data_IF_274388909655
#
_entry.id   IF_274388909655
#
_cell.length_a   1.000
_cell.length_b   1.000
_cell.length_c   1.000
_cell.angle_alpha   90.00
_cell.angle_beta   90.00
_cell.angle_gamma   90.00
#
_symmetry.space_group_name_H-M   'P 1'
#
loop_
_entity.id
_entity.type
_entity.pdbx_description
1 polymer ?
#
# COMPACT_ATOMS: atom_id res chain seq x y z
N UNK A 1 4.65 -11.89 -25.29
CA UNK A 1 4.82 -11.95 -23.54
C UNK A 1 5.12 -10.77 -22.98
N UNK A 2 4.00 -10.59 -22.11
CA UNK A 2 4.46 -9.50 -21.20
C UNK A 2 5.44 -9.62 -19.76
N UNK A 3 6.41 -9.02 -19.97
CA UNK A 3 7.15 -8.93 -18.38
C UNK A 3 6.95 -7.91 -17.69
N UNK A 4 6.66 -8.56 -16.41
CA UNK A 4 5.77 -7.65 -15.59
C UNK A 4 7.16 -6.88 -13.94
N UNK A 5 7.68 -7.97 -13.36
CA UNK A 5 8.95 -7.73 -12.65
C UNK A 5 8.07 -7.28 -11.71
N UNK A 6 7.59 -7.70 -11.01
CA UNK A 6 6.34 -6.53 -9.32
C UNK A 6 6.18 -8.20 -8.43
N UNK A 7 5.93 -7.36 -7.45
CA UNK A 7 5.55 -7.73 -6.29
C UNK A 7 3.66 -8.41 -6.34
N UNK A 8 3.56 -9.51 -6.31
CA UNK A 8 1.86 -9.99 -6.12
C UNK A 8 1.52 -10.20 -4.91
N UNK A 9 0.77 -9.99 -4.93
CA UNK A 9 -0.31 -11.10 -3.80
C UNK A 9 0.00 -12.28 -3.48
N UNK A 10 0.02 -13.29 -2.80
CA UNK A 10 0.43 -14.64 -2.98
C UNK A 10 -0.56 -15.31 -3.97
N UNK A 11 -1.65 -15.08 -3.90
CA UNK A 11 -2.91 -16.00 -4.52
C UNK A 11 -2.33 -15.78 -6.18
N UNK A 12 -2.12 -14.77 -6.81
CA UNK A 12 -2.05 -14.06 -7.76
C UNK A 12 -1.20 -15.28 -9.06
N UNK A 13 -0.68 -15.81 -8.63
CA UNK A 13 0.20 -17.31 -9.64
C UNK A 13 -0.67 -18.11 -9.35
N UNK A 14 -2.28 -18.22 -8.60
CA UNK A 14 -3.10 -19.39 -8.98
C UNK A 14 -4.05 -19.22 -9.69
N UNK A 15 -4.49 -17.69 -9.54
CA UNK A 15 -5.22 -16.96 -10.24
C UNK A 15 -4.87 -16.87 -11.69
N UNK A 16 -3.79 -16.98 -11.85
CA UNK A 16 -3.06 -16.64 -13.44
C UNK A 16 -3.46 -18.37 -13.76
N UNK A 17 -3.05 -19.29 -13.26
CA UNK A 17 -2.75 -20.77 -13.50
C UNK A 17 -3.99 -21.45 -13.81
N UNK A 18 -4.99 -21.29 -13.24
CA UNK A 18 -6.81 -21.01 -13.49
C UNK A 18 -7.65 -20.26 -14.42
N UNK A 19 -6.88 -19.74 -14.53
CA UNK A 19 -7.74 -19.15 -15.80
C UNK A 19 -6.60 -19.35 -17.44
N UNK A 20 -5.81 -20.23 -17.31
CA UNK A 20 -5.57 -20.99 -18.06
C UNK A 20 -3.78 -20.81 -18.48
N UNK A 21 -3.43 -19.84 -18.00
CA UNK A 21 -2.30 -19.37 -18.56
C UNK A 21 -0.92 -19.88 -17.30
N UNK A 22 0.09 -19.33 -18.16
CA UNK A 22 1.59 -19.81 -17.32
C UNK A 22 2.08 -18.69 -16.69
N UNK A 23 2.84 -18.46 -15.83
CA UNK A 23 3.19 -17.61 -15.18
C UNK A 23 4.67 -17.93 -14.44
N UNK A 24 6.27 -17.44 -14.54
CA UNK A 24 6.97 -17.74 -13.79
C UNK A 24 7.30 -16.74 -12.39
N UNK A 25 7.22 -17.35 -11.30
CA UNK A 25 7.64 -16.77 -10.04
C UNK A 25 8.90 -17.44 -9.52
N UNK A 26 8.84 -16.30 -8.35
CA UNK A 26 10.34 -16.73 -7.49
C UNK A 26 9.71 -16.04 -5.96
N UNK A 27 10.41 -17.02 -4.68
CA UNK A 27 10.13 -15.76 -3.52
C UNK A 27 11.47 -15.26 -3.18
N UNK A 28 11.58 -13.97 -2.73
CA UNK A 28 12.46 -12.82 -2.64
C UNK A 28 13.04 -12.72 -1.69
N UNK A 29 13.97 -12.77 -1.21
CA UNK A 29 14.73 -12.82 0.10
C UNK A 29 14.43 -11.40 0.93
N UNK A 30 14.59 -11.35 1.61
CA UNK A 30 14.03 -10.20 2.65
C UNK A 30 15.15 -8.67 2.44
N UNK A 31 15.93 -8.69 1.87
CA UNK A 31 16.44 -7.52 1.30
C UNK A 31 15.45 -6.94 -0.11
N UNK A 32 15.30 -8.08 -0.57
CA UNK A 32 14.86 -7.69 -2.37
C UNK A 32 13.17 -7.57 -1.56
N UNK A 33 12.79 -7.97 -0.99
CA UNK A 33 11.20 -7.56 -0.49
C UNK A 33 10.52 -6.50 0.00
N UNK A 34 11.84 -6.36 0.95
CA UNK A 34 11.75 -4.44 1.24
C UNK A 34 11.74 -3.90 0.21
N UNK A 35 12.85 -3.79 -0.55
CA UNK A 35 12.95 -2.82 -2.17
C UNK A 35 11.67 -3.39 -2.81
N UNK A 36 11.33 -4.12 -2.96
CA UNK A 36 9.74 -4.46 -3.97
C UNK A 36 8.49 -3.98 -3.12
N UNK A 37 8.34 -3.94 -1.64
CA UNK A 37 7.29 -3.01 -1.32
C UNK A 37 7.71 -1.98 -1.16
N UNK A 38 8.55 -1.27 -1.24
CA UNK A 38 9.00 0.23 -1.59
C UNK A 38 8.50 0.95 -2.93
N UNK A 39 8.64 -0.37 -3.97
CA UNK A 39 7.94 -0.24 -5.76
C UNK A 39 6.76 -0.03 -5.33
N UNK A 40 6.20 -1.33 -4.73
CA UNK A 40 4.56 -1.54 -4.54
C UNK A 40 4.20 -0.49 -4.09
N UNK A 41 4.21 -0.05 -3.04
CA UNK A 41 3.74 1.79 -2.02
C UNK A 41 4.11 2.33 -3.64
N UNK A 42 4.77 2.76 -4.62
CA UNK A 42 4.79 3.62 -5.44
C UNK A 42 3.44 3.65 -6.46
N UNK A 43 3.61 2.44 -6.58
CA UNK A 43 2.33 1.70 -7.82
C UNK A 43 0.97 2.06 -7.32
N UNK A 44 0.74 1.26 -6.07
CA UNK A 44 -0.85 1.43 -5.16
C UNK A 44 -0.70 2.65 -5.63
N UNK A 45 -0.11 4.32 -4.92
CA UNK A 45 -0.14 5.16 -4.61
C UNK A 45 -0.53 5.69 -5.91
N UNK A 46 0.14 5.87 -7.32
CA UNK A 46 -0.19 6.38 -8.40
C UNK A 46 -1.88 5.52 -8.56
N UNK A 47 -1.79 4.03 -8.94
CA UNK A 47 -3.06 3.60 -8.97
C UNK A 47 -4.11 4.33 -8.12
N UNK A 48 -4.07 4.55 -7.32
CA UNK A 48 -5.27 5.55 -6.25
C UNK A 48 -5.49 6.87 -6.78
N UNK A 49 -4.13 7.47 -7.23
CA UNK A 49 -4.28 8.83 -7.69
C UNK A 49 -5.17 9.07 -8.99
N UNK A 50 -4.96 7.71 -9.95
CA UNK A 50 -5.22 7.80 -11.00
C UNK A 50 -7.24 7.36 -10.96
N UNK A 51 -7.44 6.38 -10.41
CA UNK A 51 -8.47 5.83 -10.33
C UNK A 51 -9.42 7.18 -8.98
N UNK A 52 -8.97 8.06 -8.43
CA UNK A 52 -9.63 8.93 -7.53
C UNK A 52 -9.74 10.19 -8.89
N UNK A 53 -9.81 10.21 -9.38
CA UNK A 53 -10.42 11.26 -10.83
C UNK A 53 -11.29 10.82 -11.40
N UNK A 54 -11.47 9.16 -11.13
CA UNK A 54 -12.03 9.01 -12.60
C UNK A 54 -13.58 8.31 -11.57
N UNK A 55 -13.53 7.28 -10.27
CA UNK A 55 -14.69 6.85 -9.93
C UNK A 55 -14.09 6.53 -8.23
N UNK A 56 -15.31 7.15 -7.19
CA UNK A 56 -14.95 6.50 -5.92
C UNK A 56 -14.79 4.98 -5.24
N UNK A 57 -15.51 4.28 -6.50
CA UNK A 57 -15.70 2.99 -5.57
C UNK A 57 -13.89 2.51 -6.26
N UNK A 58 -13.33 2.83 -7.48
CA UNK A 58 -12.42 2.06 -8.02
C UNK A 58 -11.18 2.79 -6.59
N UNK A 59 -11.35 4.02 -5.88
CA UNK A 59 -10.59 4.62 -5.37
C UNK A 59 -10.28 3.82 -4.21
N UNK A 60 -11.79 3.49 -4.12
CA UNK A 60 -11.66 2.23 -2.37
C UNK A 60 -10.70 1.54 -2.43
N UNK A 61 -10.67 0.87 -3.59
CA UNK A 61 -10.19 -0.72 -4.19
C UNK A 61 -9.06 -0.42 -3.78
N UNK A 62 -8.21 0.68 -4.60
CA UNK A 62 -6.70 0.88 -4.40
C UNK A 62 -6.23 1.63 -2.96
N UNK A 63 -7.44 2.32 -2.29
CA UNK A 63 -6.63 2.34 -1.03
C UNK A 63 -6.68 1.28 0.02
N UNK A 64 -7.49 -0.15 -0.53
CA UNK A 64 -7.23 -1.36 0.37
C UNK A 64 -6.19 -1.74 0.14
N UNK A 65 -5.83 -1.79 -1.61
CA UNK A 65 -3.86 -1.87 -1.94
C UNK A 65 -3.15 -1.25 -1.30
N UNK A 66 -3.28 -0.09 -0.81
CA UNK A 66 -2.26 0.95 -0.05
C UNK A 66 -2.41 -0.02 1.38
N UNK A 67 -3.38 -0.10 2.29
CA UNK A 67 -3.50 -0.75 3.36
C UNK A 67 -2.72 -1.92 3.57
N UNK A 68 -2.91 -3.00 2.35
CA UNK A 68 -1.93 -4.05 2.52
C UNK A 68 -0.66 -3.55 2.46
N UNK A 69 0.02 -2.92 1.95
CA UNK A 69 0.92 -2.28 1.37
C UNK A 69 2.03 -1.85 2.93
N UNK A 70 1.17 -0.75 3.19
CA UNK A 70 1.04 -0.15 4.92
C UNK A 70 1.23 -1.60 6.08
N UNK A 71 0.73 -2.27 5.80
CA UNK A 71 0.57 -3.58 6.79
C UNK A 71 1.77 -4.34 6.89
N UNK A 72 2.37 -4.52 5.30
CA UNK A 72 3.35 -5.06 5.03
C UNK A 72 4.75 -4.80 5.30
N UNK A 73 4.73 -3.59 5.41
CA UNK A 73 5.67 -2.45 5.61
C UNK A 73 5.86 -2.59 7.14
N UNK A 74 4.62 -2.09 7.55
CA UNK A 74 5.08 -2.02 9.41
C UNK A 74 5.35 -3.96 9.86
N UNK A 75 4.94 -4.68 9.30
CA UNK A 75 5.92 -5.75 9.44
C UNK A 75 7.52 -6.03 9.32
N UNK A 76 7.43 -5.34 7.84
CA UNK A 76 9.17 -4.87 7.83
C UNK A 76 9.88 -4.21 8.95
N UNK A 77 9.26 -3.82 9.63
CA UNK A 77 9.88 -2.87 11.08
C UNK A 77 9.19 -3.62 12.03
N UNK A 78 8.97 -4.87 12.45
CA UNK A 78 8.70 -5.85 12.98
C UNK A 78 7.59 -4.88 14.05
N UNK A 79 6.88 -4.53 13.10
CA UNK A 79 5.51 -3.71 13.87
C UNK A 79 4.31 -4.87 13.76
N UNK A 80 3.13 -5.17 14.77
CA UNK A 80 2.40 -5.40 14.64
C UNK A 80 1.07 -4.43 14.13
N UNK A 81 -0.39 -4.75 13.55
CA UNK A 81 -1.38 -3.54 12.99
C UNK A 81 -1.44 -3.23 13.86
N UNK A 82 -1.99 -3.55 15.00
CA UNK A 82 -2.13 -2.98 16.47
C UNK A 82 -1.49 -1.90 17.23
N UNK A 83 -0.07 -2.43 16.69
CA UNK A 83 0.88 -1.58 17.41
C UNK A 83 0.77 -0.33 16.51
N UNK A 84 1.26 -0.26 15.50
CA UNK A 84 0.52 0.97 14.00
C UNK A 84 -0.48 2.02 14.25
N UNK A 85 -1.68 1.12 14.71
CA UNK A 85 -2.84 1.70 15.05
C UNK A 85 -2.78 2.52 16.04
N UNK A 86 -1.78 1.72 17.57
CA UNK A 86 -2.13 2.54 18.61
C UNK A 86 -1.07 3.77 17.96
N UNK A 87 -0.39 3.75 17.56
CA UNK A 87 0.82 5.20 17.30
C UNK A 87 -0.04 6.26 16.32
N UNK A 88 -1.26 5.56 15.39
CA UNK A 88 -1.92 6.34 14.58
C UNK A 88 -2.71 6.87 15.74
N UNK A 89 -3.79 6.51 16.51
CA UNK A 89 -4.54 6.77 17.77
C UNK A 89 -3.41 8.12 18.50
N UNK A 90 -2.41 7.58 19.44
CA UNK A 90 -1.78 8.74 19.92
C UNK A 90 -1.88 9.84 19.45
N UNK A 91 -0.86 9.77 18.05
CA UNK A 91 -1.10 10.88 17.17
C UNK A 91 -2.50 11.83 16.89
N UNK A 92 -3.55 10.64 16.76
CA UNK A 92 -4.80 11.56 16.50
C UNK A 92 -5.17 12.50 17.71
N UNK A 93 -5.09 11.87 18.81
CA UNK A 93 -5.14 12.57 20.27
C UNK A 93 -4.35 13.66 20.45
N UNK A 94 -3.14 13.74 20.30
CA UNK A 94 -1.92 14.72 20.12
C UNK A 94 -2.40 16.15 19.15
N UNK A 95 -2.46 16.00 18.29
CA UNK A 95 -2.30 16.56 17.12
C UNK A 95 -3.38 16.66 16.15
N UNK A 96 -4.95 15.83 16.82
CA UNK A 96 -5.50 15.64 16.12
C UNK A 96 -5.79 15.06 14.72
N UNK A 97 -7.13 14.97 13.58
CA UNK A 97 -6.60 13.98 12.49
C UNK A 97 -7.43 14.97 11.18
N UNK A 98 -7.38 14.70 10.09
CA UNK A 98 -7.75 15.20 8.75
C UNK A 98 -9.20 15.79 8.86
N UNK A 99 -9.93 15.34 10.19
CA UNK A 99 -11.35 15.83 9.91
C UNK A 99 -11.86 17.24 9.96
N UNK A 100 -11.04 18.17 10.43
CA UNK A 100 -11.21 19.42 10.08
C UNK A 100 -10.68 20.35 8.65
N UNK A 101 -10.16 19.67 8.08
CA UNK A 101 -9.76 19.99 6.68
C UNK A 101 -8.72 21.34 6.89
N UNK A 102 -8.20 21.10 7.79
CA UNK A 102 -7.32 22.22 8.11
C UNK A 102 -5.97 22.52 7.16
N UNK A 103 -5.70 24.03 6.42
CA UNK A 103 -4.62 24.02 5.40
C UNK A 103 -3.94 24.88 6.07
N UNK A 104 -2.62 24.57 6.73
CA UNK A 104 -1.59 25.39 7.09
C UNK A 104 -1.02 26.71 5.67
N UNK A 105 -1.39 27.73 5.85
CA UNK A 105 -0.61 28.62 4.85
C UNK A 105 0.63 29.54 5.07
N UNK A 106 0.94 29.63 6.33
CA UNK A 106 2.03 30.61 6.87
C UNK A 106 2.01 30.52 8.24
N UNK A 107 3.37 30.73 8.83
CA UNK A 107 3.75 31.16 10.17
C UNK A 107 4.50 32.29 10.30
N UNK A 108 4.22 32.86 10.95
CA UNK A 108 4.75 34.21 11.46
C UNK A 108 5.71 33.62 13.07
N UNK A 109 6.98 34.43 12.85
CA UNK A 109 7.45 34.07 14.33
C UNK A 109 8.02 35.68 14.41
#
# INVERSE_FOLDING_TARGET
MAVYNKLVRDRIPDIIRENGQACRTRILTEPEYKQELHKKLHEELREYLDASVQDDRHAVEELADLLEVIQALAGVHHCSVQELEAVREEKAAERGGFKAKVYLMETTG
#
